data_IF_111440508858
#
_entry.id   IF_111440508858
#
_cell.length_a   1.000
_cell.length_b   1.000
_cell.length_c   1.000
_cell.angle_alpha   90.00
_cell.angle_beta   90.00
_cell.angle_gamma   90.00
#
_symmetry.space_group_name_H-M   'P 1'
#
loop_
_entity.id
_entity.type
_entity.pdbx_description
1 polymer ?
#
# COMPACT_ATOMS: atom_id res chain seq x y z
N UNK A 1 -11.48 -30.60 -10.26
CA UNK A 1 -9.93 -30.58 -10.57
C UNK A 1 -8.78 -29.74 -10.06
N UNK A 2 -7.61 -30.09 -9.62
CA UNK A 2 -7.06 -29.35 -9.06
C UNK A 2 -6.06 -28.80 -9.86
N UNK A 3 -6.37 -27.43 -9.65
CA UNK A 3 -5.60 -26.69 -10.75
C UNK A 3 -4.87 -26.14 -9.94
N UNK A 4 -3.22 -26.76 -10.30
CA UNK A 4 -2.19 -26.35 -10.08
C UNK A 4 -2.18 -24.55 -10.84
N UNK A 5 -2.42 -23.58 -9.96
CA UNK A 5 -1.90 -22.02 -10.36
C UNK A 5 -0.76 -21.82 -11.01
N UNK A 6 0.52 -22.50 -10.41
CA UNK A 6 1.62 -22.06 -11.11
C UNK A 6 2.38 -23.47 -10.99
N UNK A 7 3.21 -23.31 -11.83
CA UNK A 7 4.53 -24.58 -12.69
C UNK A 7 5.14 -24.66 -11.91
N UNK A 8 5.65 -23.24 -10.55
CA UNK A 8 6.71 -23.92 -9.84
C UNK A 8 7.07 -22.10 -9.10
N UNK A 9 7.99 -22.42 -7.73
CA UNK A 9 7.60 -21.30 -7.25
C UNK A 9 8.57 -19.85 -8.09
N UNK A 10 9.93 -20.25 -8.43
CA UNK A 10 10.10 -19.91 -9.48
C UNK A 10 9.08 -18.63 -10.39
N UNK A 11 8.43 -19.82 -10.72
CA UNK A 11 7.26 -18.75 -11.38
C UNK A 11 6.19 -18.33 -10.78
N UNK A 12 5.62 -18.43 -9.91
CA UNK A 12 4.71 -18.13 -9.38
C UNK A 12 5.24 -17.14 -8.45
N UNK A 13 6.91 -16.63 -8.46
CA UNK A 13 7.51 -15.11 -7.81
C UNK A 13 7.86 -14.79 -9.05
N UNK A 14 7.91 -14.59 -10.17
CA UNK A 14 7.81 -13.98 -11.39
C UNK A 14 6.38 -13.50 -11.40
N UNK A 15 5.26 -14.11 -11.41
CA UNK A 15 4.07 -13.80 -11.67
C UNK A 15 3.87 -12.38 -11.02
N UNK A 16 4.01 -12.59 -9.44
CA UNK A 16 3.23 -12.19 -8.02
C UNK A 16 4.58 -10.67 -8.22
N UNK A 17 5.86 -10.74 -9.18
CA UNK A 17 6.69 -9.48 -8.90
C UNK A 17 6.22 -8.76 -10.09
N UNK A 18 5.91 -9.30 -11.47
CA UNK A 18 5.01 -8.64 -12.92
C UNK A 18 3.52 -8.00 -12.21
N UNK A 19 2.72 -8.69 -11.37
CA UNK A 19 1.79 -8.05 -10.86
C UNK A 19 1.69 -6.75 -9.90
N UNK A 20 2.49 -7.29 -9.16
CA UNK A 20 3.18 -5.75 -7.85
C UNK A 20 3.30 -4.47 -9.10
N UNK A 21 4.29 -5.00 -10.21
CA UNK A 21 4.75 -3.52 -10.80
C UNK A 21 3.63 -2.75 -11.36
N UNK A 22 2.64 -4.09 -12.17
CA UNK A 22 1.91 -3.73 -13.43
C UNK A 22 0.57 -2.45 -12.04
N UNK A 23 0.25 -3.05 -10.99
CA UNK A 23 -0.67 -2.57 -10.04
C UNK A 23 -0.27 -1.14 -9.45
N UNK A 24 0.88 -1.08 -9.22
CA UNK A 24 1.68 -0.23 -8.66
C UNK A 24 2.37 0.79 -9.41
N UNK A 25 1.91 0.64 -10.93
CA UNK A 25 2.87 1.80 -11.84
C UNK A 25 2.14 2.08 -13.05
N UNK A 26 1.75 0.88 -13.36
CA UNK A 26 0.54 1.48 -14.31
C UNK A 26 -0.79 1.39 -14.74
N UNK A 27 -1.51 0.96 -14.01
CA UNK A 27 -2.71 0.92 -13.76
C UNK A 27 -3.54 2.04 -12.68
N UNK A 28 -3.97 2.94 -13.32
CA UNK A 28 -4.92 3.78 -12.54
C UNK A 28 -6.25 3.18 -11.98
N UNK A 29 -6.33 3.53 -10.72
CA UNK A 29 -7.67 3.02 -9.73
C UNK A 29 -8.44 3.85 -9.64
N UNK A 30 -9.84 3.83 -9.82
CA UNK A 30 -10.85 4.91 -9.46
C UNK A 30 -11.06 5.26 -7.86
N UNK A 31 -10.44 4.62 -6.89
CA UNK A 31 -10.31 4.85 -5.61
C UNK A 31 -9.07 6.09 -4.97
N UNK A 32 -7.93 5.84 -6.05
CA UNK A 32 -7.45 6.62 -5.91
C UNK A 32 -7.29 8.19 -7.16
N UNK A 33 -8.28 8.49 -7.13
CA UNK A 33 -8.66 9.89 -8.18
C UNK A 33 -8.04 9.34 -9.99
N UNK A 34 -8.28 8.29 -10.02
CA UNK A 34 -7.54 7.37 -11.73
C UNK A 34 -5.93 7.50 -11.43
N UNK A 35 -5.07 7.45 -10.76
CA UNK A 35 -4.04 7.57 -10.45
C UNK A 35 -3.31 6.25 -10.02
N UNK A 36 -2.21 5.76 -10.64
CA UNK A 36 -1.51 4.49 -10.09
C UNK A 36 -1.41 4.94 -8.61
N UNK A 37 -1.09 3.69 -7.55
CA UNK A 37 -0.30 3.87 -6.55
C UNK A 37 0.65 5.18 -5.91
N UNK A 38 1.62 4.90 -7.15
CA UNK A 38 2.88 5.56 -7.01
C UNK A 38 2.91 6.95 -7.31
N UNK A 39 1.82 7.24 -8.10
CA UNK A 39 1.97 8.34 -8.55
C UNK A 39 1.31 9.45 -7.52
N UNK A 40 0.20 8.49 -6.63
CA UNK A 40 -0.48 9.05 -5.43
C UNK A 40 0.35 8.98 -4.45
N UNK A 41 1.52 8.17 -4.12
CA UNK A 41 2.36 8.29 -3.08
C UNK A 41 3.20 9.27 -3.47
N UNK A 42 3.76 9.28 -4.35
CA UNK A 42 4.62 10.33 -4.70
C UNK A 42 3.88 12.35 -4.83
N UNK A 43 2.68 12.32 -4.99
CA UNK A 43 2.10 13.30 -4.78
C UNK A 43 1.60 13.66 -3.01
N UNK A 44 1.63 12.77 -1.94
CA UNK A 44 1.28 12.61 -1.15
C UNK A 44 2.45 12.64 0.01
N UNK A 45 3.80 12.41 -0.57
CA UNK A 45 5.22 11.94 -0.15
C UNK A 45 5.44 13.64 0.71
N UNK A 46 5.40 14.82 0.20
CA UNK A 46 5.93 16.12 0.62
C UNK A 46 4.29 16.50 1.77
N UNK A 47 3.40 15.75 1.91
CA UNK A 47 2.04 16.13 2.84
C UNK A 47 2.20 15.13 4.23
N UNK A 48 2.88 14.63 4.07
CA UNK A 48 3.03 12.88 4.90
C UNK A 48 4.84 12.79 5.73
N UNK A 49 5.44 14.20 5.85
CA UNK A 49 6.46 14.64 7.17
C UNK A 49 5.65 14.36 8.33
N UNK A 50 4.78 13.58 8.62
CA UNK A 50 4.69 12.95 9.91
C UNK A 50 4.10 14.04 10.94
N UNK A 51 2.73 14.68 10.56
CA UNK A 51 1.74 15.32 11.93
C UNK A 51 2.80 14.23 13.07
N UNK A 52 2.99 14.96 14.28
CA UNK A 52 3.51 14.39 15.00
C UNK A 52 2.43 13.44 15.66
N UNK A 53 2.66 11.83 15.72
CA UNK A 53 1.54 10.73 16.66
C UNK A 53 1.61 11.59 17.87
N UNK A 54 0.68 12.26 18.71
CA UNK A 54 0.76 13.29 19.81
C UNK A 54 0.44 11.50 20.55
N UNK A 55 1.27 10.92 21.48
CA UNK A 55 1.16 9.96 21.98
C UNK A 55 0.36 9.94 22.76
N UNK A 56 -0.70 8.72 22.89
CA UNK A 56 -1.77 8.74 23.42
C UNK A 56 -1.54 8.32 25.05
N UNK A 57 -1.19 9.39 25.83
CA UNK A 57 -0.87 9.06 27.39
C UNK A 57 -1.44 10.73 27.74
N UNK A 58 -2.76 10.85 27.61
CA UNK A 58 -3.43 11.80 28.69
C UNK A 58 -4.59 11.39 29.01
N UNK A 59 -4.86 10.17 29.73
CA UNK A 59 -5.66 9.27 30.48
C UNK A 59 -5.07 9.05 31.73
N UNK A 60 -4.90 10.68 32.48
CA UNK A 60 -4.24 10.42 33.80
C UNK A 60 -4.33 11.59 34.69
N UNK A 61 -5.23 11.33 35.30
CA UNK A 61 -5.16 12.52 36.47
C UNK A 61 -6.34 13.78 35.89
N UNK A 62 -7.68 13.79 35.84
CA UNK A 62 -8.48 14.16 37.04
C UNK A 62 -9.71 13.57 36.92
N UNK A 63 -9.79 13.25 38.47
CA UNK A 63 -11.36 13.19 39.48
C UNK A 63 -10.67 12.45 40.58
N UNK A 64 -10.36 12.89 41.65
CA UNK A 64 -10.56 12.58 42.68
C UNK A 64 -10.19 14.29 43.69
#
# INVERSE_FOLDING_TARGET
MNTQWFVSLPDAQQQWDTWRQEYNVSRPHGALPDWTPAEFASNHAAKGRIEEVKPASKLALQLA
#
